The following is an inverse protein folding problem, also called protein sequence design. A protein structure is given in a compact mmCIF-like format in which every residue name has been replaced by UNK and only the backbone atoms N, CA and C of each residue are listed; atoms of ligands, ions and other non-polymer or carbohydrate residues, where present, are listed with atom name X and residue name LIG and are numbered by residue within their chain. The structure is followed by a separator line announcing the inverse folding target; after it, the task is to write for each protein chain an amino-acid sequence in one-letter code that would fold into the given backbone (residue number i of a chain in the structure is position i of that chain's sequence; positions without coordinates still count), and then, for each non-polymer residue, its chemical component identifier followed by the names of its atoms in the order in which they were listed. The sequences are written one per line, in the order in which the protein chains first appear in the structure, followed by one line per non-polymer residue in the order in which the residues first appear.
data_IF_878194224021
#
_entry.id   IF_878194224021
#
_cell.length_a   1.000
_cell.length_b   1.000
_cell.length_c   1.000
_cell.angle_alpha   90.00
_cell.angle_beta   90.00
_cell.angle_gamma   90.00
#
_symmetry.space_group_name_H-M   'P 1'
#
loop_
_entity.id
_entity.type
_entity.pdbx_description
1 polymer ?
#
# COMPACT_ATOMS: atom_id res chain seq x y z
N UNK A 1 -8.70 8.71 21.11
CA UNK A 1 -7.20 8.32 20.48
C UNK A 1 -6.96 8.94 21.16
N UNK A 2 -5.30 9.03 21.47
CA UNK A 2 -4.45 9.92 21.93
C UNK A 2 -4.13 10.83 20.40
N UNK A 3 -3.11 11.71 20.31
CA UNK A 3 -2.95 11.94 19.63
C UNK A 3 -1.76 11.79 18.65
N UNK A 4 -0.97 10.74 19.40
CA UNK A 4 0.48 9.95 19.57
C UNK A 4 -0.75 8.87 18.32
N UNK A 5 -1.84 8.13 18.98
CA UNK A 5 -1.96 6.82 18.19
C UNK A 5 -2.71 7.17 17.17
N UNK A 6 -3.42 8.37 16.56
CA UNK A 6 -4.03 9.15 15.49
C UNK A 6 -2.80 9.30 14.50
N UNK A 7 -1.58 9.64 15.04
CA UNK A 7 -0.09 10.28 14.15
C UNK A 7 0.14 8.62 13.36
N UNK A 8 0.27 7.45 14.44
CA UNK A 8 0.94 6.19 14.74
C UNK A 8 0.21 5.45 13.53
N UNK A 9 -1.10 5.36 13.48
CA UNK A 9 -2.06 5.07 12.29
C UNK A 9 -1.82 5.46 10.81
N UNK A 10 -1.77 7.01 10.91
CA UNK A 10 -1.46 7.44 9.66
C UNK A 10 0.28 6.72 9.47
N UNK A 11 0.70 7.20 9.75
CA UNK A 11 2.22 6.79 9.72
C UNK A 11 2.60 5.37 8.84
N UNK A 12 1.96 3.88 9.96
CA UNK A 12 1.96 3.02 9.63
C UNK A 12 1.01 2.75 8.41
N UNK A 13 -0.07 3.50 7.99
CA UNK A 13 -0.57 3.15 6.51
C UNK A 13 0.40 3.57 5.57
N UNK A 14 1.04 4.78 5.63
CA UNK A 14 1.78 5.29 4.81
C UNK A 14 2.97 4.42 4.51
N UNK A 15 3.49 3.94 5.55
CA UNK A 15 5.08 3.70 5.20
C UNK A 15 4.42 2.33 5.50
N UNK A 16 3.73 1.72 5.45
CA UNK A 16 2.88 0.31 4.63
C UNK A 16 3.02 0.68 3.09
N UNK A 17 2.32 1.24 2.37
CA UNK A 17 2.39 1.59 0.71
C UNK A 17 3.90 1.87 0.08
N UNK A 18 5.15 2.62 1.60
CA UNK A 18 6.08 3.02 1.21
C UNK A 18 7.48 1.90 1.10
N UNK A 19 7.33 0.86 2.24
CA UNK A 19 7.82 -0.34 1.84
C UNK A 19 7.85 -1.24 0.75
N UNK A 20 6.54 -1.52 -0.05
CA UNK A 20 6.34 -2.02 -1.21
C UNK A 20 7.08 -1.31 -2.20
N UNK A 21 6.67 0.30 -2.69
CA UNK A 21 7.12 0.96 -3.56
C UNK A 21 8.49 1.27 -3.79
N UNK A 22 9.73 1.12 -2.46
CA UNK A 22 11.02 1.23 -2.63
C UNK A 22 11.45 0.37 -3.40
N UNK A 23 10.90 -1.12 -3.50
CA UNK A 23 11.10 -2.26 -4.38
C UNK A 23 10.97 -2.02 -6.25
N UNK A 24 9.73 -1.24 -5.95
CA UNK A 24 9.26 -1.67 -7.16
C UNK A 24 10.70 -1.04 -8.33
N UNK A 25 11.09 0.48 -8.17
CA UNK A 25 12.37 0.49 -8.86
C UNK A 25 13.27 -0.78 -9.72
N UNK A 26 13.02 -2.08 -9.00
CA UNK A 26 14.14 -3.19 -9.38
C UNK A 26 13.44 -3.81 -10.70
N UNK A 27 12.54 -3.55 -10.79
CA UNK A 27 11.61 -3.85 -11.90
C UNK A 27 11.54 -3.11 -12.89
N UNK A 28 10.67 -1.67 -12.49
CA UNK A 28 10.57 -0.95 -13.43
C UNK A 28 11.51 0.45 -12.82
N UNK A 29 12.78 0.54 -13.33
CA UNK A 29 13.82 1.81 -13.03
C UNK A 29 13.42 2.69 -13.44
N UNK A 30 12.31 3.50 -14.51
CA UNK A 30 11.73 4.46 -14.71
C UNK A 30 11.27 5.23 -13.18
N UNK A 31 10.92 4.42 -12.29
CA UNK A 31 9.68 4.52 -11.08
C UNK A 31 10.67 4.91 -10.08
N UNK A 32 10.50 6.00 -9.60
CA UNK A 32 11.38 6.30 -8.19
C UNK A 32 9.97 7.12 -6.86
N UNK A 33 9.88 6.80 -6.00
CA UNK A 33 9.56 7.37 -4.50
C UNK A 33 10.16 8.92 -4.41
N UNK A 34 9.30 9.60 -4.58
CA UNK A 34 9.76 11.32 -4.71
C UNK A 34 9.40 11.44 -3.24
N UNK A 35 7.79 11.84 -3.06
CA UNK A 35 7.64 12.40 -1.64
C UNK A 35 6.81 11.05 -0.56
N UNK A 36 6.87 11.65 0.95
CA UNK A 36 5.72 10.99 1.71
C UNK A 36 5.36 12.57 2.23
N UNK A 37 4.17 12.45 2.78
CA UNK A 37 3.55 13.24 3.37
C UNK A 37 2.48 12.63 4.03
N UNK A 38 2.72 13.65 5.55
CA UNK A 38 1.51 13.44 6.65
C UNK A 38 0.67 14.80 6.76
N UNK A 39 -0.69 15.08 6.72
CA UNK A 39 -1.21 16.02 6.45
C UNK A 39 -2.55 15.50 7.90
N UNK A 40 -2.38 17.00 8.57
CA UNK A 40 -3.50 17.42 9.49
C UNK A 40 -4.80 18.20 9.36
N UNK A 41 -5.96 17.87 9.39
CA UNK A 41 -7.01 19.16 8.88
C UNK A 41 -8.21 18.73 9.70
N UNK A 42 -8.53 19.48 10.81
CA UNK A 42 -9.71 19.67 11.22
C UNK A 42 -11.07 20.40 10.83
N UNK A 43 -11.04 19.85 9.72
CA UNK A 43 -12.65 20.10 9.64
C UNK A 43 -13.72 19.62 10.16
N UNK A 44 -14.88 20.14 10.18
CA UNK A 44 -16.02 19.77 10.98
C UNK A 44 -16.72 18.47 10.28
N UNK A 45 -16.77 18.55 8.59
CA UNK A 45 -17.09 17.25 8.37
C UNK A 45 -16.46 16.21 7.63
N UNK A 46 -14.95 16.08 8.08
CA UNK A 46 -14.09 15.22 8.00
C UNK A 46 -14.08 13.79 8.55
N UNK A 47 -13.82 12.62 7.84
CA UNK A 47 -14.08 11.42 9.09
C UNK A 47 -13.24 11.24 9.52
N UNK A 48 -11.75 11.90 9.08
CA UNK A 48 -10.53 11.60 9.31
C UNK A 48 -10.15 12.88 9.28
N UNK A 49 -9.13 13.40 10.49
CA UNK A 49 -8.42 14.23 10.70
C UNK A 49 -7.34 14.68 10.74
N UNK A 50 -6.44 13.09 10.29
CA UNK A 50 -4.95 12.75 9.60
C UNK A 50 -5.43 11.85 8.65
N UNK A 51 -4.21 12.13 7.37
CA UNK A 51 -4.36 11.84 6.40
C UNK A 51 -3.32 11.83 5.68
N UNK A 52 -2.55 11.14 4.92
CA UNK A 52 -1.16 11.08 4.19
C UNK A 52 -1.17 10.48 2.55
N UNK A 53 0.09 10.71 2.31
CA UNK A 53 0.40 9.99 0.88
C UNK A 53 1.86 9.55 0.63
N UNK A 54 1.90 8.43 -0.12
CA UNK A 54 3.23 8.51 -0.79
C UNK A 54 3.42 8.34 -2.32
N UNK A 55 4.56 8.93 -3.37
CA UNK A 55 3.94 9.52 -4.29
C UNK A 55 5.03 8.81 -5.23
N UNK A 56 4.71 8.09 -6.37
CA UNK A 56 5.80 7.28 -7.13
C UNK A 56 5.36 8.62 -8.59
N UNK A 57 6.41 8.61 -9.20
CA UNK A 57 6.75 9.30 -10.41
C UNK A 57 8.05 8.47 -10.97
N UNK A 58 7.53 8.40 -12.55
CA UNK A 58 6.22 9.56 -12.96
C UNK A 58 4.77 8.91 -12.59
N UNK A 59 3.75 9.56 -12.86
CA UNK A 59 2.63 8.26 -12.80
C UNK A 59 1.97 8.08 -13.76
N UNK A 60 1.40 6.52 -13.38
CA UNK A 60 0.84 5.37 -14.98
C UNK A 60 -0.76 6.00 -14.64
N UNK A 61 -0.92 6.31 -15.58
CA UNK A 61 -3.32 6.15 -15.78
C UNK A 61 -3.39 4.99 -15.01
N UNK A 62 -4.57 4.59 -14.58
CA UNK A 62 -4.60 3.43 -14.55
C UNK A 62 -5.60 2.61 -15.44
N UNK A 63 -5.90 2.85 -16.81
CA UNK A 63 -6.16 2.12 -17.74
C UNK A 63 -5.04 1.94 -18.43
N UNK A 64 -3.97 1.89 -18.38
CA UNK A 64 -2.59 1.54 -18.93
C UNK A 64 -1.88 0.25 -17.96
N UNK A 65 -2.53 -0.01 -16.74
CA UNK A 65 -1.78 -0.62 -15.44
C UNK A 65 -2.24 -2.00 -16.14
N UNK A 66 -3.40 -2.46 -16.43
CA UNK A 66 -3.55 -4.03 -16.88
C UNK A 66 -2.67 -4.64 -17.95
N UNK A 67 -1.72 -3.77 -18.79
CA UNK A 67 -1.28 -4.25 -20.01
C UNK A 67 0.17 -4.81 -19.36
N UNK A 68 0.67 -4.04 -17.84
CA UNK A 68 2.18 -5.20 -17.73
C UNK A 68 1.61 -5.94 -16.31
N UNK A 69 1.86 -7.12 -16.29
CA UNK A 69 1.16 -7.54 -14.99
C UNK A 69 1.94 -7.46 -14.09
N UNK A 70 3.26 -7.60 -14.41
CA UNK A 70 4.48 -7.05 -13.62
C UNK A 70 3.87 -5.88 -12.41
N UNK A 71 3.73 -4.88 -13.66
CA UNK A 71 3.61 -3.11 -13.03
C UNK A 71 2.19 -3.58 -12.09
N UNK A 72 1.54 -4.12 -12.52
CA UNK A 72 -0.35 -4.13 -12.25
C UNK A 72 -0.05 -5.14 -10.47
N UNK A 73 0.85 -5.80 -10.47
CA UNK A 73 1.04 -6.90 -9.04
C UNK A 73 1.68 -5.89 -8.16
N UNK A 74 2.56 -4.77 -8.25
CA UNK A 74 3.13 -4.01 -7.49
C UNK A 74 2.42 -2.86 -7.32
N UNK A 75 1.45 -2.25 -7.95
CA UNK A 75 0.25 -1.26 -8.15
C UNK A 75 -0.48 -1.99 -6.78
N UNK A 76 -0.87 -3.37 -7.07
CA UNK A 76 -1.82 -4.05 -6.55
C UNK A 76 -1.88 -3.87 -4.96
N UNK A 77 -0.47 -4.44 -4.61
CA UNK A 77 0.41 -4.88 -3.27
C UNK A 77 0.44 -3.52 -2.88
N UNK A 78 0.77 -2.75 -3.56
CA UNK A 78 1.30 -1.22 -2.98
C UNK A 78 0.05 -0.85 -2.38
N UNK A 79 -1.09 -0.62 -2.90
CA UNK A 79 -2.48 -0.11 -2.51
C UNK A 79 -2.93 -0.77 -1.54
N UNK A 80 -3.12 -2.29 -1.33
CA UNK A 80 -3.67 -2.46 0.10
C UNK A 80 -2.44 -2.49 1.51
N UNK A 81 -1.23 -2.57 1.01
CA UNK A 81 -0.28 -2.45 2.00
C UNK A 81 -0.52 -1.54 3.17
N UNK A 82 -0.88 -0.32 2.84
CA UNK A 82 -0.91 0.60 3.47
C UNK A 82 -1.99 0.21 4.95
N UNK A 83 -3.15 -0.51 4.06
CA UNK A 83 -4.73 -1.06 5.22
C UNK A 83 -3.66 -2.18 5.41
N UNK A 84 -3.20 -3.07 5.19
CA UNK A 84 -2.61 -4.23 5.96
C UNK A 84 -1.34 -3.92 6.57
N UNK A 85 -0.61 -2.81 6.87
CA UNK A 85 0.36 -2.72 8.16
C UNK A 85 -0.23 -1.87 9.32
N UNK A 86 -1.51 -0.90 8.34
CA UNK A 86 -2.02 -0.37 9.93
C UNK A 86 -2.55 -1.40 10.72
N UNK A 87 -3.05 -2.58 9.34
CA UNK A 87 -3.93 -3.69 10.79
C UNK A 87 -3.27 -4.61 11.41
N UNK A 88 -1.70 -4.67 11.09
CA UNK A 88 -1.53 -5.56 11.73
C UNK A 88 -0.77 -4.63 13.22
N UNK A 89 0.03 -3.59 12.66
CA UNK A 89 -0.07 -2.83 14.00
C UNK A 89 -1.02 -2.77 15.15
N UNK A 90 -2.16 -2.59 14.67
CA UNK A 90 -3.43 -2.67 15.99
C UNK A 90 -3.30 -4.27 16.09
N UNK A 91 -3.62 -5.03 15.43
CA UNK A 91 -3.73 -6.22 15.87
C UNK A 91 -3.12 -6.97 16.34
N UNK A 92 -1.61 -7.27 16.33
CA UNK A 92 -0.49 -7.82 16.52
C UNK A 92 0.37 -6.89 17.68
N UNK A 93 0.24 -5.67 17.68
CA UNK A 93 1.30 -4.95 18.20
C UNK A 93 0.50 -4.53 19.43
N UNK A 94 -0.39 -3.71 19.13
CA UNK A 94 -1.90 -2.83 20.04
C UNK A 94 -2.64 -3.92 20.80
N UNK A 95 -3.17 -5.30 20.36
CA UNK A 95 -3.85 -6.23 20.61
C UNK A 95 -5.24 -5.66 20.67
N UNK A 96 -5.68 -4.82 19.77
CA UNK A 96 -6.70 -3.99 19.11
C UNK A 96 -7.20 -4.84 17.95
N UNK A 97 -8.19 -5.13 18.22
CA UNK A 97 -9.28 -5.75 17.01
C UNK A 97 -9.47 -4.79 16.22
N UNK A 98 -9.19 -5.10 14.59
CA UNK A 98 -9.02 -4.31 13.72
C UNK A 98 -9.39 -5.41 12.58
N UNK A 99 -9.43 -5.25 11.59
CA UNK A 99 -10.00 -5.71 10.28
C UNK A 99 -9.39 -5.16 9.46
N UNK A 100 -8.83 -5.71 8.30
CA UNK A 100 -8.39 -5.05 7.26
C UNK A 100 -9.51 -3.84 6.18
N UNK A 101 -10.45 -4.77 6.57
CA UNK A 101 -11.78 -4.04 5.55
C UNK A 101 -12.69 -3.00 6.38
N UNK A 102 -11.81 -2.91 7.47
CA UNK A 102 -12.43 -1.48 8.57
C UNK A 102 -11.47 -0.25 7.91
N UNK A 103 -10.42 -0.35 6.99
CA UNK A 103 -9.65 0.20 6.62
C UNK A 103 -9.66 0.27 4.99
N UNK A 104 -9.63 -0.68 4.28
CA UNK A 104 -9.57 -0.79 2.75
C UNK A 104 -10.72 -1.15 2.49
N UNK A 105 -11.70 0.04 2.13
CA UNK A 105 -12.75 0.09 1.89
C UNK A 105 -14.13 1.44 1.54
N UNK A 106 -14.73 1.37 0.42
CA UNK A 106 -15.83 2.07 -0.09
C UNK A 106 -15.78 3.37 1.15
N UNK A 107 -16.03 3.15 2.39
CA UNK A 107 -16.33 3.68 3.44
C UNK A 107 -15.71 5.20 3.53
N UNK A 108 -16.49 6.09 3.09
CA UNK A 108 -15.88 7.74 3.51
C UNK A 108 -14.55 7.25 4.49
N UNK A 109 -15.33 7.20 5.78
CA UNK A 109 -14.57 7.27 7.27
C UNK A 109 -13.21 6.52 7.00
N UNK A 110 -12.76 5.83 5.95
CA UNK A 110 -11.63 4.31 6.33
C UNK A 110 -10.62 5.28 4.78
N UNK A 111 -9.52 5.01 5.90
CA UNK A 111 -8.41 5.26 5.82
C UNK A 111 -7.43 5.16 4.35
N UNK A 112 -7.69 3.76 4.30
CA UNK A 112 -7.51 3.58 2.81
C UNK A 112 -8.38 3.64 1.60
N UNK A 113 -9.78 4.52 1.75
CA UNK A 113 -10.99 4.60 0.71
C UNK A 113 -10.30 4.45 -0.74
N UNK A 114 -9.35 6.07 -0.26
CA UNK A 114 -8.29 6.31 -2.25
C UNK A 114 -7.79 5.05 -2.56
N UNK A 115 -6.93 4.31 -1.83
CA UNK A 115 -6.50 3.69 -2.27
C UNK A 115 -7.51 2.40 -2.95
N UNK A 116 -8.63 2.07 -2.16
CA UNK A 116 -9.46 1.14 -2.69
C UNK A 116 -10.07 1.55 -3.46
N UNK A 117 -10.41 2.61 -3.88
CA UNK A 117 -10.98 2.96 -5.00
C UNK A 117 -9.89 2.85 -6.10
N UNK A 118 -8.67 3.04 -6.11
CA UNK A 118 -7.68 3.22 -7.06
C UNK A 118 -7.12 1.52 -7.62
N UNK A 119 -7.18 0.36 -6.65
CA UNK A 119 -7.37 -0.86 -6.64
C UNK A 119 -8.62 -1.14 -7.47
N UNK A 120 -10.18 -0.84 -6.66
CA UNK A 120 -11.26 -1.18 -8.32
C UNK A 120 -10.88 -0.50 -9.02
N UNK A 121 -10.38 0.59 -9.82
CA UNK A 121 -10.54 1.66 -10.70
C UNK A 121 -9.47 0.54 -11.47
N UNK A 122 -8.38 0.11 -11.26
CA UNK A 122 -7.23 -1.01 -11.92
C UNK A 122 -8.26 -2.10 -12.32
N UNK A 123 -9.12 -3.04 -11.55
CA UNK A 123 -9.51 -4.15 -11.96
C UNK A 123 -10.58 -3.78 -12.85
N UNK A 124 -11.53 -2.76 -12.77
CA UNK A 124 -12.11 -2.42 -13.58
C UNK A 124 -11.71 -1.82 -14.96
N UNK A 125 -10.58 -1.74 -15.12
CA UNK A 125 -10.11 -1.47 -16.27
C UNK A 125 -9.37 -2.84 -16.64
N UNK A 126 -8.71 -4.06 -16.08
CA UNK A 126 -8.98 -5.11 -16.28
C UNK A 126 -9.86 -5.33 -17.16
N UNK A 127 -11.15 -5.57 -16.25
CA UNK A 127 -11.94 -5.92 -17.09
C UNK A 127 -12.97 -5.88 -18.43
N UNK A 128 -12.59 -4.42 -18.85
CA UNK A 128 -12.89 -3.74 -20.11
C UNK A 128 -12.06 -4.00 -21.10
N UNK A 129 -10.44 -4.42 -20.43
CA UNK A 129 -9.41 -4.59 -21.35
C UNK A 129 -9.48 -6.00 -21.65
N UNK A 130 -9.86 -7.15 -21.31
CA UNK A 130 -9.71 -8.53 -21.11
C UNK A 130 -11.43 -8.89 -20.82
N UNK A 131 -12.01 -9.39 -22.45
CA UNK A 131 -13.54 -10.03 -21.97
C UNK A 131 -13.65 -11.15 -21.95
N UNK A 132 -13.08 -12.01 -21.15
CA UNK A 132 -13.29 -12.77 -20.38
C UNK A 132 -13.01 -13.27 -19.28
N UNK A 133 -12.54 -11.94 -18.96
CA UNK A 133 -13.01 -11.25 -17.00
C UNK A 133 -14.14 -10.61 -16.93
N UNK A 134 -15.04 -10.69 -17.83
CA UNK A 134 -16.27 -9.76 -17.58
C UNK A 134 -17.40 -11.39 -16.91
N UNK A 135 -17.90 -10.94 -15.83
CA UNK A 135 -18.11 -12.19 -15.59
C UNK A 135 -18.14 -13.65 -14.97
N UNK A 136 -16.32 -13.37 -15.04
CA UNK A 136 -15.80 -14.79 -14.69
C UNK A 136 -15.38 -14.96 -13.13
N UNK A 137 -16.22 -15.41 -12.31
CA UNK A 137 -16.21 -16.05 -10.78
C UNK A 137 -14.74 -15.86 -10.64
N UNK A 138 -13.53 -17.01 -11.36
CA UNK A 138 -12.44 -16.74 -10.66
C UNK A 138 -12.19 -15.65 -10.58
N UNK A 139 -12.03 -15.11 -11.84
CA UNK A 139 -10.97 -14.19 -12.04
C UNK A 139 -11.15 -13.04 -10.75
N UNK A 140 -12.70 -12.49 -10.70
CA UNK A 140 -13.34 -11.76 -9.66
C UNK A 140 -12.81 -12.01 -8.04
N UNK A 141 -13.07 -13.81 -8.08
CA UNK A 141 -12.73 -14.28 -6.70
C UNK A 141 -11.12 -13.70 -6.36
N UNK A 142 -10.38 -13.56 -7.66
CA UNK A 142 -8.85 -13.39 -7.13
C UNK A 142 -8.38 -12.25 -7.12
N UNK A 143 -8.96 -11.28 -7.96
CA UNK A 143 -8.61 -10.00 -7.97
C UNK A 143 -9.16 -9.13 -6.84
N UNK A 144 -10.67 -9.79 -6.24
CA UNK A 144 -11.04 -8.59 -5.51
C UNK A 144 -11.08 -9.47 -3.85
N UNK A 145 -10.93 -10.09 -3.56
CA UNK A 145 -10.86 -11.46 -2.33
C UNK A 145 -9.71 -12.05 -2.32
N UNK A 146 -9.28 -12.94 -2.92
CA UNK A 146 -8.12 -13.85 -2.59
C UNK A 146 -6.41 -13.33 -2.60
N UNK A 147 -6.26 -12.45 -3.38
CA UNK A 147 -5.49 -11.75 -3.43
C UNK A 147 -4.97 -10.76 -2.41
N UNK A 148 -5.93 -9.93 -1.84
CA UNK A 148 -5.39 -9.11 -0.58
C UNK A 148 -5.35 -9.79 0.61
N UNK A 149 -6.05 -11.34 0.57
CA UNK A 149 -6.00 -12.00 1.94
C UNK A 149 -4.72 -12.98 1.47
N UNK A 150 -4.05 -13.04 0.52
CA UNK A 150 -2.79 -14.09 0.12
C UNK A 150 -1.61 -12.65 0.75
N UNK A 151 -1.66 -11.45 0.52
CA UNK A 151 -0.87 -10.38 0.93
C UNK A 151 -1.16 -10.15 2.28
N UNK A 152 -2.08 -10.18 2.48
CA UNK A 152 -1.79 -10.39 4.33
C UNK A 152 -1.28 -11.16 5.30
N UNK A 153 -1.74 -12.60 4.39
CA UNK A 153 -0.99 -13.37 5.30
C UNK A 153 0.30 -13.64 5.09
N UNK A 154 0.53 -13.24 3.59
CA UNK A 154 2.39 -13.86 3.62
C UNK A 154 3.03 -12.91 4.49
N UNK A 155 2.46 -11.24 4.18
CA UNK A 155 3.46 -10.25 5.29
C UNK A 155 3.12 -10.39 6.93
N UNK A 156 2.29 -10.47 7.38
CA UNK A 156 1.92 -11.13 9.13
C UNK A 156 2.96 -12.36 9.46
N UNK A 157 3.50 -12.94 8.09
CA UNK A 157 4.29 -14.24 8.82
C UNK A 157 5.66 -13.68 8.91
N UNK A 158 6.28 -12.44 8.34
CA UNK A 158 7.71 -11.80 8.22
C UNK A 158 7.88 -11.11 9.56
N UNK A 159 7.34 -12.01 10.61
CA UNK A 159 7.62 -10.78 11.52
C UNK A 159 8.41 -10.17 12.02
N UNK A 160 9.72 -10.63 11.96
CA UNK A 160 10.94 -10.47 11.95
C UNK A 160 11.42 -8.80 11.14
N UNK A 161 10.75 -8.93 10.20
CA UNK A 161 10.65 -7.55 9.59
C UNK A 161 9.36 -7.06 10.33
N UNK A 162 8.63 -6.70 10.35
CA UNK A 162 7.64 -6.01 11.04
C UNK A 162 8.44 -5.38 12.38
N UNK A 163 8.87 -6.27 13.00
CA UNK A 163 9.25 -5.61 14.18
C UNK A 163 10.64 -4.86 14.12
N UNK A 164 11.35 -4.99 13.05
CA UNK A 164 12.41 -3.89 12.45
C UNK A 164 12.24 -2.65 12.21
N UNK A 165 11.01 -2.55 10.91
CA UNK A 165 10.45 -1.57 10.38
C UNK A 165 9.89 -0.68 11.31
N UNK A 166 8.91 -1.28 12.58
CA UNK A 166 8.68 -0.69 13.50
C UNK A 166 9.60 0.11 14.09
N UNK A 167 10.81 0.24 14.35
CA UNK A 167 11.87 1.15 15.01
C UNK A 167 11.82 2.65 14.41
N UNK A 168 11.77 1.96 12.94
CA UNK A 168 11.70 3.71 11.94
C UNK A 168 10.63 4.15 11.33
N UNK A 169 9.51 3.46 11.67
CA UNK A 169 8.10 3.85 11.55
C UNK A 169 7.96 5.24 13.20
N UNK A 170 8.50 4.55 14.13
CA UNK A 170 7.92 5.09 15.41
C UNK A 170 9.31 6.21 15.52
N UNK A 171 10.16 6.09 14.77
CA UNK A 171 11.57 7.71 14.34
C UNK A 171 10.81 8.59 13.92
N UNK A 172 10.06 7.96 12.60
CA UNK A 172 8.90 8.86 11.83
C UNK A 172 8.12 9.60 12.81
N UNK A 173 6.95 8.59 13.38
CA UNK A 173 6.22 9.07 14.20
C UNK A 173 6.85 10.33 15.02
N UNK A 174 7.93 9.73 15.88
CA UNK A 174 7.99 10.63 17.16
C UNK A 174 8.61 12.42 16.11
N UNK A 175 8.77 12.45 14.99
CA UNK A 175 9.46 13.47 14.66
C UNK A 175 8.10 14.35 13.82
N UNK A 176 7.20 14.04 13.48
CA UNK A 176 5.73 14.37 13.13
C UNK A 176 5.72 14.76 14.12
N UNK A 177 5.22 13.89 15.22
CA UNK A 177 4.27 14.25 16.31
C UNK A 177 5.33 15.60 17.14
N UNK A 178 7.00 16.01 17.27
CA UNK A 178 7.33 17.07 17.83
C UNK A 178 7.30 18.21 17.18
N UNK A 179 7.19 18.07 15.21
CA UNK A 179 6.84 19.40 14.36
C UNK A 179 5.65 19.71 14.39
N UNK A 180 4.74 18.74 14.90
CA UNK A 180 3.15 19.03 14.80
C UNK A 180 3.11 19.78 16.01
N UNK A 181 3.66 19.49 17.79
CA UNK A 181 3.56 20.03 19.01
C UNK A 181 4.05 21.28 18.58
N UNK A 182 5.77 21.56 18.24
CA UNK A 182 6.06 22.72 17.99
C UNK A 182 5.47 23.69 17.22
N UNK A 183 4.99 23.53 16.30
CA UNK A 183 4.20 24.53 15.87
C UNK A 183 2.82 24.48 16.19
N UNK A 184 2.34 24.35 17.23
CA UNK A 184 1.19 24.84 18.02
C UNK A 184 0.29 24.15 17.30
N UNK A 185 0.03 23.23 17.33
CA UNK A 185 -0.91 21.90 17.07
C UNK A 185 -2.08 22.66 15.62
N UNK A 186 -1.19 22.72 14.51
CA UNK A 186 -1.57 23.89 13.68
C UNK A 186 -2.95 23.18 13.07
N UNK A 187 -3.53 23.52 12.21
CA UNK A 187 -4.65 23.35 10.95
C UNK A 187 -5.12 24.24 10.15
N UNK A 188 -4.74 24.12 8.75
CA UNK A 188 -4.13 22.93 8.27
C UNK A 188 -2.51 22.42 8.78
N UNK A 189 -2.37 21.47 8.80
CA UNK A 189 -0.78 21.01 8.92
C UNK A 189 -0.52 19.66 7.76
N UNK A 190 0.74 19.82 7.33
CA UNK A 190 1.54 19.19 6.43
C UNK A 190 2.85 19.05 6.57
N UNK A 191 3.08 17.88 7.07
CA UNK A 191 4.55 17.41 7.21
C UNK A 191 5.47 16.54 6.47
N UNK A 192 6.27 17.07 5.22
CA UNK A 192 6.82 16.67 3.96
C UNK A 192 8.29 16.44 4.66
N UNK A 193 8.46 14.67 4.26
CA UNK A 193 9.88 14.32 4.17
C UNK A 193 10.89 15.00 3.19
N UNK A 194 12.07 15.31 3.73
CA UNK A 194 13.26 16.18 3.04
C UNK A 194 13.84 15.19 2.21
N UNK A 195 13.87 15.37 1.56
CA UNK A 195 14.87 14.77 -0.01
C UNK A 195 15.48 13.71 0.97
N UNK A 196 16.96 14.66 1.78
CA UNK A 196 17.61 13.93 2.40
C UNK A 196 17.57 12.66 2.78
N UNK A 197 16.79 12.96 3.97
CA UNK A 197 15.79 12.18 4.79
C UNK A 197 15.28 11.11 4.35
N UNK A 198 14.61 11.23 3.28
CA UNK A 198 13.67 10.34 2.35
C UNK A 198 14.80 9.56 1.59
N UNK A 199 15.66 9.86 1.28
CA UNK A 199 16.76 8.19 1.03
C UNK A 199 17.33 7.76 1.62
N UNK A 200 17.90 8.54 2.51
CA UNK A 200 17.94 7.98 3.90
C UNK A 200 17.16 6.34 4.27
N UNK A 201 16.04 7.02 4.51
CA UNK A 201 15.06 6.15 4.42
C UNK A 201 14.62 5.09 3.68
N UNK A 202 14.83 4.96 2.23
CA UNK A 202 15.27 4.16 1.22
C UNK A 202 15.85 3.12 1.80
N UNK A 203 17.12 3.77 1.66
CA UNK A 203 18.11 2.90 2.06
C UNK A 203 18.33 1.83 2.95
N UNK A 204 17.70 2.52 4.25
CA UNK A 204 17.52 1.47 5.70
C UNK A 204 16.22 0.56 5.08
N UNK A 205 15.28 1.13 4.67
CA UNK A 205 14.08 0.17 4.16
C UNK A 205 14.43 -0.88 3.63
N UNK A 206 15.24 -0.37 2.66
CA UNK A 206 15.76 -1.89 1.21
C UNK A 206 16.56 -2.66 2.70
N UNK A 207 17.84 -2.12 3.02
CA UNK A 207 18.75 -2.92 3.94
C UNK A 207 18.13 -3.74 5.18
N UNK A 208 16.99 -3.16 5.48
CA UNK A 208 16.31 -3.91 6.71
C UNK A 208 15.45 -5.21 5.79
N UNK A 209 15.15 -4.74 4.63
CA UNK A 209 13.89 -5.86 3.51
C UNK A 209 15.04 -6.68 2.95
N UNK A 210 16.01 -6.43 2.22
CA UNK A 210 17.14 -7.53 2.27
C UNK A 210 17.56 -8.33 3.30
N UNK A 211 17.65 -7.58 4.64
CA UNK A 211 18.42 -8.84 5.57
C UNK A 211 17.10 -9.83 6.30
N UNK A 212 15.68 -9.25 6.36
CA UNK A 212 14.73 -10.02 6.49
C UNK A 212 13.79 -10.78 5.74
N UNK A 213 14.60 -10.76 4.77
CA UNK A 213 13.87 -11.68 4.04
C UNK A 213 12.68 -10.99 2.61
N UNK A 214 11.92 -9.90 3.35
CA UNK A 214 10.64 -9.13 2.75
C UNK A 214 10.96 -8.68 1.32
N UNK A 215 12.29 -8.33 0.71
CA UNK A 215 12.25 -8.30 -0.87
C UNK A 215 12.11 -9.12 -1.77
N UNK A 216 12.30 -10.38 -1.12
CA UNK A 216 12.35 -11.78 -1.73
C UNK A 216 10.66 -11.92 -1.60
N UNK A 217 10.10 -12.31 -0.59
CA UNK A 217 8.71 -11.97 -0.43
C UNK A 217 7.68 -11.18 -0.79
N UNK A 218 8.10 -10.19 -1.81
CA UNK A 218 7.74 -9.09 -2.41
C UNK A 218 7.72 -9.77 -3.92
N UNK A 219 9.06 -9.79 -4.56
CA UNK A 219 9.02 -10.35 -5.44
C UNK A 219 7.92 -11.84 -5.78
N UNK A 220 8.11 -12.69 -4.65
CA UNK A 220 7.14 -13.99 -4.81
C UNK A 220 5.90 -13.54 -4.83
N UNK A 221 5.42 -12.24 -4.22
CA UNK A 221 3.80 -12.25 -3.99
C UNK A 221 3.50 -11.63 -5.57
N UNK A 222 4.73 -10.68 -6.40
CA UNK A 222 4.50 -10.57 -7.57
C UNK A 222 3.98 -11.21 -8.96
N UNK A 223 5.13 -12.88 -8.56
CA UNK A 223 5.26 -13.88 -9.39
C UNK A 223 4.06 -14.32 -9.35
N UNK A 224 3.44 -14.55 -7.90
CA UNK A 224 2.35 -15.10 -8.04
C UNK A 224 0.76 -14.84 -8.83
N UNK A 225 1.13 -13.05 -8.66
CA UNK A 225 0.31 -12.58 -9.27
C UNK A 225 0.67 -12.73 -10.63
N UNK A 226 1.59 -12.41 -11.34
CA UNK A 226 1.70 -11.98 -12.66
C UNK A 226 1.52 -13.79 -13.53
N UNK A 227 1.57 -14.82 -12.68
CA UNK A 227 1.21 -16.38 -12.98
C UNK A 227 -0.22 -16.45 -13.57
N UNK A 228 -0.71 -16.15 -12.26
CA UNK A 228 -2.38 -16.47 -12.55
C UNK A 228 -2.81 -15.29 -13.19
N UNK A 229 -2.65 -13.92 -12.86
CA UNK A 229 -2.82 -13.22 -14.03
C UNK A 229 -3.00 -13.37 -15.68
N UNK A 230 -1.81 -14.29 -16.03
CA UNK A 230 -1.12 -14.13 -17.06
C UNK A 230 -2.42 -15.52 -17.27
N UNK A 231 -2.18 -16.17 -16.73
CA UNK A 231 -2.91 -17.87 -17.07
C UNK A 231 -4.35 -17.41 -17.39
N UNK A 232 -4.96 -16.56 -16.69
CA UNK A 232 -7.06 -16.24 -17.22
C UNK A 232 -6.32 -15.52 -18.42
N UNK A 233 -5.33 -14.75 -18.59
CA UNK A 233 -5.55 -13.82 -20.10
C UNK A 233 -5.30 -15.50 -21.17
N UNK A 234 -4.19 -16.03 -21.18
CA UNK A 234 -3.85 -17.36 -21.63
C UNK A 234 -5.16 -18.31 -22.19
N UNK A 235 -5.87 -18.92 -21.14
CA UNK A 235 -6.68 -19.45 -21.33
C UNK A 235 -8.03 -18.80 -22.34
N UNK A 236 -8.09 -17.64 -22.48
CA UNK A 236 -9.47 -17.13 -23.28
C UNK A 236 -8.87 -17.05 -25.23
N UNK A 237 -7.51 -16.88 -24.82
CA UNK A 237 -6.98 -17.39 -26.60
C UNK A 237 -7.09 -18.65 -26.76
N UNK A 238 -6.35 -19.67 -25.86
CA UNK A 238 -6.85 -20.83 -26.46
C UNK A 238 -8.46 -20.93 -26.59
N UNK A 239 -9.40 -20.89 -26.25
CA UNK A 239 -10.81 -20.98 -26.01
C UNK A 239 -11.85 -20.47 -27.31
N UNK A 240 -11.07 -19.76 -28.07
CA UNK A 240 -11.61 -18.56 -28.75
C UNK A 240 -10.87 -18.48 -30.48
N UNK A 241 -9.90 -19.53 -30.64
CA UNK A 241 -9.08 -19.95 -31.90
C UNK A 241 -9.55 -21.28 -32.34
N UNK A 242 -10.14 -21.72 -31.70
CA UNK A 242 -11.10 -23.31 -32.32
C UNK A 242 -12.68 -22.77 -33.02
#
# INVERSE_FOLDING_TARGET
MSLRNDIERIVWHEMGHFVIDVHKPKHHPDYCVNEIVVEHNKRSDSYTSWSGYVKMLPTKKYALIPEDPSFMSYSLISLISGCIFETIYFADILNVAKEIDDCFSFKPSAMGSRDYNSYYNIITHSRSRYENFRGNKDVNAFLEFDFKDLVKNEISKNKDFILSIKNVIDSVVLRIEKDFLANNEPSPYDYRISEEALDELKAEVLEISGDKGFSELIVKLRDNFTEQYTGFIEKYNSENDD
#
